data_IF_249508228665
#
_entry.id   IF_249508228665
#
_cell.length_a   1.000
_cell.length_b   1.000
_cell.length_c   1.000
_cell.angle_alpha   90.00
_cell.angle_beta   90.00
_cell.angle_gamma   90.00
#
_symmetry.space_group_name_H-M   'P 1'
#
loop_
_entity.id
_entity.type
_entity.pdbx_description
1 polymer ?
#
# COMPACT_ATOMS: atom_id res chain seq x y z
N UNK A 1 3.28 -1.81 -9.27
CA UNK A 1 3.60 -1.30 -10.55
C UNK A 1 3.89 -2.50 -11.53
N UNK A 2 4.15 -3.03 -12.52
CA UNK A 2 4.12 -3.88 -13.62
C UNK A 2 5.53 -3.08 -14.35
N UNK A 3 6.38 -4.21 -14.23
CA UNK A 3 8.19 -3.41 -15.09
C UNK A 3 8.60 -4.28 -16.05
N UNK A 4 7.66 -5.36 -16.69
CA UNK A 4 7.95 -6.22 -17.80
C UNK A 4 6.86 -6.86 -18.22
N UNK A 5 5.89 -6.05 -19.63
CA UNK A 5 5.01 -6.58 -20.09
C UNK A 5 5.58 -7.30 -21.50
N UNK A 6 5.35 -8.89 -21.57
CA UNK A 6 5.38 -9.74 -22.74
C UNK A 6 3.96 -9.55 -23.29
N UNK A 7 3.57 -10.33 -23.82
CA UNK A 7 2.04 -10.49 -24.43
C UNK A 7 1.68 -11.58 -23.86
N UNK A 8 2.66 -12.89 -23.16
CA UNK A 8 2.63 -13.93 -22.50
C UNK A 8 2.54 -13.59 -21.30
N UNK A 9 3.49 -12.15 -20.64
CA UNK A 9 3.92 -12.67 -19.24
C UNK A 9 3.92 -11.58 -18.78
N UNK A 10 3.46 -11.33 -17.35
CA UNK A 10 3.77 -10.16 -17.04
C UNK A 10 4.45 -10.32 -15.01
N UNK A 11 4.65 -9.13 -15.08
CA UNK A 11 5.61 -9.13 -13.58
C UNK A 11 4.61 -7.96 -12.63
N UNK A 12 3.66 -8.61 -11.49
CA UNK A 12 3.45 -6.95 -11.24
C UNK A 12 3.72 -7.28 -9.44
N UNK A 13 3.79 -5.58 -9.12
CA UNK A 13 4.24 -5.37 -7.82
C UNK A 13 2.82 -5.09 -6.84
N UNK A 14 2.83 -5.28 -5.94
CA UNK A 14 2.02 -5.04 -5.15
C UNK A 14 1.92 -4.69 -3.40
N UNK A 15 1.76 -3.90 -3.43
CA UNK A 15 1.94 -3.36 -2.25
C UNK A 15 1.29 -2.55 -0.98
N UNK A 16 0.77 -3.44 -0.22
CA UNK A 16 0.11 -3.24 1.12
C UNK A 16 0.05 -3.38 2.52
N UNK A 17 -1.06 -3.00 3.40
CA UNK A 17 -0.64 -3.26 4.55
C UNK A 17 -2.21 -4.52 4.97
N UNK A 18 -1.45 -5.11 5.86
CA UNK A 18 -2.62 -6.05 6.47
C UNK A 18 -3.00 -5.79 7.85
N UNK A 19 -3.76 -5.74 8.48
CA UNK A 19 -4.32 -5.43 9.85
C UNK A 19 -5.00 -6.52 10.46
N UNK A 20 -4.96 -6.82 11.98
CA UNK A 20 -5.60 -7.61 12.41
C UNK A 20 -5.57 -6.89 13.78
N UNK A 21 -7.18 -6.56 13.69
CA UNK A 21 -7.59 -6.07 14.77
C UNK A 21 -9.05 -6.63 15.42
N UNK A 22 -9.24 -7.12 16.87
CA UNK A 22 -10.05 -7.26 17.70
C UNK A 22 -10.87 -7.34 19.30
N UNK A 23 -11.87 -7.29 19.38
CA UNK A 23 -11.73 -7.01 20.71
C UNK A 23 -10.72 -7.63 22.16
N UNK A 24 -10.34 -6.65 22.72
CA UNK A 24 -9.03 -6.82 23.64
C UNK A 24 -7.64 -7.55 23.12
N UNK A 25 -7.77 -7.06 21.77
CA UNK A 25 -6.25 -6.97 20.97
C UNK A 25 -5.84 -6.44 20.89
N UNK A 26 -4.35 -5.91 20.77
CA UNK A 26 -3.54 -5.02 20.40
C UNK A 26 -3.57 -5.10 18.88
N UNK A 27 -3.98 -3.99 18.27
CA UNK A 27 -4.26 -3.83 16.77
C UNK A 27 -2.40 -3.98 16.15
N UNK A 28 -2.38 -4.69 14.96
CA UNK A 28 -0.86 -5.42 14.94
C UNK A 28 -1.59 -5.18 13.37
N UNK A 29 0.00 -4.46 12.46
CA UNK A 29 -0.01 -4.09 11.04
C UNK A 29 0.84 -4.48 10.57
N UNK A 30 1.39 -5.18 9.19
CA UNK A 30 2.30 -5.86 8.81
C UNK A 30 2.51 -5.07 6.98
N UNK A 31 3.25 -4.54 6.82
CA UNK A 31 3.29 -3.99 5.32
C UNK A 31 4.18 -4.85 4.30
N UNK A 32 3.55 -5.25 3.65
CA UNK A 32 3.68 -6.65 2.60
C UNK A 32 4.12 -5.77 1.04
N UNK A 33 5.04 -5.87 0.16
CA UNK A 33 5.25 -5.83 -1.25
C UNK A 33 5.33 -7.37 -1.95
N UNK A 34 4.16 -7.70 -2.10
CA UNK A 34 3.94 -8.68 -3.03
C UNK A 34 4.09 -8.82 -4.45
N UNK A 35 5.15 -9.80 -5.17
CA UNK A 35 5.69 -10.14 -6.70
C UNK A 35 4.75 -11.06 -6.98
N UNK A 36 3.97 -10.80 -7.82
CA UNK A 36 3.66 -11.62 -8.90
C UNK A 36 3.82 -12.00 -10.16
N UNK A 37 4.43 -12.95 -10.36
CA UNK A 37 4.34 -13.89 -12.03
C UNK A 37 3.32 -14.21 -12.42
N UNK A 38 2.45 -13.53 -13.46
CA UNK A 38 1.54 -14.08 -14.51
C UNK A 38 1.97 -14.30 -15.40
N UNK A 39 1.20 -15.34 -16.22
CA UNK A 39 1.54 -15.52 -17.68
C UNK A 39 0.02 -15.72 -18.17
N UNK A 40 0.00 -15.51 -19.41
CA UNK A 40 -1.25 -15.42 -20.15
C UNK A 40 -1.77 -17.02 -20.78
N UNK A 41 -2.59 -17.79 -20.27
CA UNK A 41 -2.68 -19.40 -20.48
C UNK A 41 -4.31 -19.62 -20.66
N UNK A 42 -4.42 -20.17 -22.23
CA UNK A 42 -6.04 -20.52 -22.24
C UNK A 42 -6.99 -19.29 -22.21
N UNK A 43 -6.53 -18.32 -22.20
CA UNK A 43 -7.24 -16.95 -22.26
C UNK A 43 -7.47 -16.39 -21.03
N UNK A 44 -6.80 -16.55 -20.34
CA UNK A 44 -7.13 -15.66 -18.92
C UNK A 44 -5.47 -15.39 -18.59
N UNK A 45 -5.46 -14.78 -17.34
CA UNK A 45 -4.23 -14.50 -16.45
C UNK A 45 -4.08 -15.52 -15.59
N UNK A 46 -2.55 -16.31 -15.30
CA UNK A 46 -2.60 -17.45 -14.32
C UNK A 46 -1.54 -17.03 -13.43
N UNK A 47 -1.37 -17.16 -12.18
CA UNK A 47 -0.37 -16.91 -11.31
C UNK A 47 0.51 -18.05 -11.41
N UNK A 48 1.96 -17.49 -12.23
CA UNK A 48 2.97 -19.10 -12.17
C UNK A 48 3.66 -18.52 -10.84
N UNK A 49 4.25 -17.39 -10.35
CA UNK A 49 5.00 -17.68 -8.99
C UNK A 49 4.09 -16.56 -8.30
N UNK A 50 4.79 -16.58 -7.02
CA UNK A 50 4.11 -15.63 -5.82
C UNK A 50 5.24 -15.46 -5.22
N UNK A 51 6.04 -14.22 -4.85
CA UNK A 51 7.01 -13.83 -3.68
C UNK A 51 6.58 -13.13 -2.82
N UNK A 52 7.01 -12.74 -1.61
CA UNK A 52 6.65 -12.03 -0.34
C UNK A 52 8.24 -11.28 0.15
N UNK A 53 7.81 -9.84 0.47
CA UNK A 53 8.98 -9.44 0.85
C UNK A 53 8.80 -7.97 2.00
N UNK A 54 8.92 -7.88 3.41
CA UNK A 54 8.70 -7.25 3.84
C UNK A 54 8.71 -5.79 2.85
N UNK A 55 7.55 -4.82 3.28
CA UNK A 55 7.33 -4.09 2.61
C UNK A 55 7.45 -2.23 3.12
N UNK A 56 7.81 -1.39 2.46
CA UNK A 56 8.46 -0.15 2.98
C UNK A 56 7.04 0.04 3.97
N UNK A 57 7.74 0.42 5.48
CA UNK A 57 6.25 0.64 6.48
C UNK A 57 6.53 2.56 6.26
N UNK A 58 5.29 2.95 6.25
CA UNK A 58 5.33 4.29 5.81
C UNK A 58 5.94 5.21 7.24
N UNK A 59 6.56 6.18 7.79
CA UNK A 59 6.72 6.92 8.70
C UNK A 59 5.19 7.00 9.40
N UNK A 60 4.94 6.60 10.55
CA UNK A 60 3.24 7.30 11.12
C UNK A 60 3.37 8.08 11.05
N UNK A 61 4.45 9.08 11.21
CA UNK A 61 4.54 10.59 11.49
C UNK A 61 4.16 11.18 12.85
N UNK A 62 3.50 12.34 12.87
CA UNK A 62 2.63 12.61 14.54
C UNK A 62 1.49 12.03 14.49
N UNK A 63 1.56 11.19 15.55
CA UNK A 63 0.42 10.19 15.89
C UNK A 63 -0.48 11.02 16.93
N UNK A 64 -0.03 12.04 17.27
CA UNK A 64 -1.38 13.00 18.25
C UNK A 64 -1.92 13.95 17.17
N UNK A 65 -3.16 13.99 17.19
CA UNK A 65 -4.30 15.06 16.19
C UNK A 65 -3.73 16.42 16.78
N UNK A 66 -3.92 17.04 15.63
CA UNK A 66 -3.66 18.42 15.53
C UNK A 66 -5.18 19.10 16.50
N UNK A 67 -5.10 19.77 16.93
CA UNK A 67 -6.11 20.97 17.15
C UNK A 67 -6.50 21.03 16.18
N UNK A 68 -7.67 21.69 15.77
CA UNK A 68 -8.25 22.78 14.96
C UNK A 68 -7.39 23.94 15.29
N UNK A 69 -6.86 24.55 15.86
CA UNK A 69 -6.40 25.87 16.08
C UNK A 69 -4.91 25.54 15.58
N UNK A 70 -4.30 24.17 15.79
CA UNK A 70 -3.04 24.01 15.55
C UNK A 70 -3.27 23.48 13.43
N UNK A 71 -3.90 22.90 13.13
CA UNK A 71 -4.43 22.68 11.52
C UNK A 71 -4.86 24.57 11.25
N UNK A 72 -5.23 25.17 11.36
CA UNK A 72 -5.62 26.33 11.06
C UNK A 72 -4.02 27.04 10.87
N UNK A 73 -3.30 26.92 11.83
CA UNK A 73 -1.93 27.89 12.02
C UNK A 73 -1.03 26.86 10.73
N UNK A 74 -1.25 25.45 10.29
CA UNK A 74 -0.53 24.32 9.90
C UNK A 74 -0.42 25.66 7.93
N UNK A 75 -2.13 25.36 8.19
CA UNK A 75 -2.82 25.67 6.73
C UNK A 75 -2.50 27.57 6.46
N UNK A 76 -2.12 28.34 7.58
CA UNK A 76 -2.19 29.91 7.33
C UNK A 76 -0.54 29.93 5.65
N UNK A 77 -1.10 30.41 5.11
CA UNK A 77 -0.24 30.60 3.71
C UNK A 77 -0.73 29.75 2.60
N UNK A 78 -1.64 28.71 2.49
CA UNK A 78 -2.39 28.12 2.05
C UNK A 78 -3.52 28.56 1.36
N UNK A 79 -4.15 28.76 0.27
CA UNK A 79 -5.05 29.10 -0.21
C UNK A 79 -6.05 28.05 -0.85
N UNK A 80 -7.65 27.97 -0.40
CA UNK A 80 -8.28 26.83 -0.69
C UNK A 80 -8.55 26.79 -1.87
N UNK A 81 -8.60 25.70 -2.68
CA UNK A 81 -8.39 25.85 -4.36
C UNK A 81 -10.42 25.25 -4.48
N UNK A 82 -10.79 26.20 -5.32
CA UNK A 82 -12.37 26.29 -5.20
C UNK A 82 -12.86 24.63 -6.12
#
# INVERSE_FOLDING_TARGET
>A
RAEEADAEAMRVHVWFVGVVAGRDLVTYEEWITETYLLVWERGDWRVAALSEASGPRPDPGYQDPDSPAEMSALLAGFEAVP
#
